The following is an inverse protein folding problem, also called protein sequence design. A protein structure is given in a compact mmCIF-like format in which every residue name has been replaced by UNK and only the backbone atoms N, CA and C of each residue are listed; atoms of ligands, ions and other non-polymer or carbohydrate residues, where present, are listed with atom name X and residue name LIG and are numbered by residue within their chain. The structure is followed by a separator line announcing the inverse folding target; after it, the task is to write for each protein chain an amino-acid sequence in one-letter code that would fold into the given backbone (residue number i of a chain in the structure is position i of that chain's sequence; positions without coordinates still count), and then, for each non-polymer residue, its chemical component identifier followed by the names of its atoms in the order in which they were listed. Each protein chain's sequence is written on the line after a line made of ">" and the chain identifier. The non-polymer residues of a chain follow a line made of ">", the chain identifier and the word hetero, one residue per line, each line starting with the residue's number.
data_IF_807502209031
#
_entry.id   IF_807502209031
#
_cell.length_a   1.000
_cell.length_b   1.000
_cell.length_c   1.000
_cell.angle_alpha   90.00
_cell.angle_beta   90.00
_cell.angle_gamma   90.00
#
_symmetry.space_group_name_H-M   'P 1'
#
loop_
_entity.id
_entity.type
_entity.pdbx_description
1 polymer ?
#
# COMPACT_ATOMS: atom_id res chain seq x y z
N UNK A 1 17.90 20.70 11.00
CA UNK A 1 16.72 20.03 10.87
C UNK A 1 16.27 19.90 9.05
N UNK A 2 16.92 19.09 8.88
CA UNK A 2 18.03 19.01 7.57
C UNK A 2 17.46 17.95 6.33
N UNK A 3 15.86 16.89 7.27
CA UNK A 3 15.74 16.24 6.33
C UNK A 3 14.08 16.33 6.20
N UNK A 4 13.37 16.07 5.02
CA UNK A 4 11.89 16.21 4.38
C UNK A 4 11.45 14.84 4.32
N UNK A 5 10.56 14.67 5.08
CA UNK A 5 9.35 13.26 5.46
C UNK A 5 8.25 14.06 3.86
N UNK A 6 8.01 12.46 3.93
CA UNK A 6 7.32 12.13 2.38
C UNK A 6 6.26 11.09 3.29
N UNK A 7 5.10 10.61 2.99
CA UNK A 7 3.97 9.92 2.89
C UNK A 7 3.94 8.77 2.06
N UNK A 8 4.00 7.88 1.73
CA UNK A 8 3.75 6.26 0.77
C UNK A 8 2.55 5.89 1.19
N UNK A 9 1.85 5.79 -0.03
CA UNK A 9 0.84 5.07 -0.10
C UNK A 9 0.26 4.43 -1.17
N UNK A 10 -0.84 3.69 -1.17
CA UNK A 10 -0.87 2.91 -2.62
C UNK A 10 -2.92 4.16 -2.55
N UNK A 11 -3.33 4.07 -3.77
CA UNK A 11 -4.49 4.57 -4.30
C UNK A 11 -5.93 3.83 -3.54
N UNK A 12 -5.71 3.48 -3.27
CA UNK A 12 -6.77 2.53 -2.27
C UNK A 12 -7.04 3.03 -1.13
N UNK A 13 -6.06 4.00 -0.04
CA UNK A 13 -5.68 4.77 1.04
C UNK A 13 -5.96 5.77 0.63
N UNK A 14 -6.02 6.56 -1.19
CA UNK A 14 -6.34 8.12 -1.39
C UNK A 14 -7.79 8.53 -1.62
N UNK A 15 -8.18 7.19 -1.78
CA UNK A 15 -10.07 7.16 -1.44
C UNK A 15 -10.17 8.08 -0.38
N UNK A 16 -9.60 7.47 0.63
CA UNK A 16 -10.25 7.90 2.31
C UNK A 16 -9.45 8.39 2.98
N UNK A 17 -8.49 9.42 2.28
CA UNK A 17 -7.17 9.57 2.91
C UNK A 17 -8.23 11.72 3.49
N UNK A 18 -9.04 11.49 3.15
CA UNK A 18 -9.48 13.00 3.42
C UNK A 18 -10.62 12.58 5.01
N UNK A 19 -10.60 11.16 5.27
CA UNK A 19 -11.24 10.83 6.76
C UNK A 19 -9.78 10.46 7.69
N UNK A 20 -8.78 10.87 7.06
CA UNK A 20 -7.59 10.83 8.08
C UNK A 20 -7.77 11.94 8.88
N UNK A 21 -7.14 11.57 10.28
CA UNK A 21 -7.20 12.64 11.23
C UNK A 21 -6.08 14.34 10.56
N UNK A 22 -6.36 15.03 10.79
CA UNK A 22 -5.91 16.25 10.35
C UNK A 22 -5.15 15.83 8.97
N UNK A 23 -5.96 15.26 8.50
CA UNK A 23 -5.13 15.53 6.71
C UNK A 23 -4.76 16.41 6.15
N UNK A 24 -5.28 17.43 6.39
CA UNK A 24 -4.98 18.72 5.71
C UNK A 24 -3.33 19.66 6.44
N UNK A 25 -3.63 19.07 7.50
CA UNK A 25 -2.09 19.46 8.17
C UNK A 25 -0.87 18.46 7.73
N UNK A 26 -1.22 17.12 7.15
CA UNK A 26 -0.01 16.34 6.25
C UNK A 26 0.03 16.79 5.10
N UNK A 27 -1.03 17.36 4.02
CA UNK A 27 -0.69 17.89 2.96
C UNK A 27 -0.08 18.95 3.44
N UNK A 28 -0.04 20.22 4.60
CA UNK A 28 -0.09 21.26 4.46
C UNK A 28 2.05 21.28 4.83
N UNK A 29 2.38 20.10 5.67
CA UNK A 29 4.25 19.62 5.95
C UNK A 29 4.39 19.03 4.86
N UNK A 30 3.75 17.77 4.45
CA UNK A 30 4.40 16.85 3.91
C UNK A 30 4.00 16.58 2.46
N UNK A 31 5.00 15.96 1.45
CA UNK A 31 3.93 15.32 0.05
C UNK A 31 3.85 13.97 0.48
N UNK A 32 2.38 13.45 -0.62
CA UNK A 32 2.48 12.12 -0.28
C UNK A 32 2.32 11.57 -1.96
N UNK A 33 3.52 10.56 -2.07
CA UNK A 33 3.68 9.62 -3.03
C UNK A 33 2.71 8.37 -3.12
N UNK A 34 1.76 8.31 -3.72
CA UNK A 34 0.49 7.77 -4.41
C UNK A 34 0.98 6.24 -5.27
N UNK A 35 0.96 5.48 -4.60
CA UNK A 35 1.19 4.11 -5.89
C UNK A 35 -0.10 3.49 -6.42
N UNK A 36 0.04 2.97 -8.15
CA UNK A 36 -1.31 2.69 -8.04
C UNK A 36 -1.84 1.31 -8.43
N UNK A 37 -2.85 1.05 -7.72
CA UNK A 37 -3.49 -0.02 -7.27
C UNK A 37 -4.64 0.37 -8.53
N UNK A 38 -4.99 -1.24 -8.58
CA UNK A 38 -6.08 -1.69 -9.86
C UNK A 38 -7.32 -1.14 -9.13
N UNK A 39 -8.48 -0.91 -10.25
CA UNK A 39 -10.06 -0.62 -9.57
C UNK A 39 -9.55 0.98 -9.09
N UNK A 40 -9.03 2.28 -9.73
CA UNK A 40 -9.10 3.37 -9.28
C UNK A 40 -9.88 4.22 -9.11
N UNK A 41 -10.72 4.65 -8.51
CA UNK A 41 -11.85 5.11 -8.58
C UNK A 41 -10.93 7.12 -8.62
N UNK A 42 -11.25 7.89 -9.87
CA UNK A 42 -11.09 9.67 -9.42
C UNK A 42 -11.26 10.32 -7.92
N UNK A 43 -10.54 11.04 -7.29
CA UNK A 43 -10.59 11.58 -5.91
C UNK A 43 -10.19 13.04 -6.05
N UNK A 44 -11.10 13.72 -5.16
CA UNK A 44 -11.09 15.07 -4.49
C UNK A 44 -9.27 15.61 -4.88
N UNK A 45 -8.48 14.87 -4.72
CA UNK A 45 -6.54 14.84 -4.51
C UNK A 45 -6.03 14.73 -5.69
N UNK A 46 -6.74 14.42 -7.09
CA UNK A 46 -6.05 13.79 -8.13
C UNK A 46 -5.56 15.51 -8.78
N UNK A 47 -5.89 16.32 -8.90
CA UNK A 47 -4.88 17.40 -8.69
C UNK A 47 -4.20 18.14 -7.87
N UNK A 48 -4.13 17.74 -6.50
CA UNK A 48 -3.64 18.55 -5.19
C UNK A 48 -2.37 18.55 -5.47
N UNK A 49 -1.10 19.67 -5.14
CA UNK A 49 0.26 19.92 -5.22
C UNK A 49 1.50 19.14 -4.84
N UNK A 50 0.36 18.78 -3.65
CA UNK A 50 0.93 17.81 -2.45
C UNK A 50 1.18 16.14 -2.47
N UNK A 51 0.03 15.70 -3.97
CA UNK A 51 0.57 14.60 -4.24
C UNK A 51 0.31 14.11 -5.17
N UNK A 52 1.69 13.37 -5.71
CA UNK A 52 1.91 12.80 -6.96
C UNK A 52 1.52 11.28 -6.67
N UNK A 53 0.41 11.02 -7.54
CA UNK A 53 0.41 9.64 -8.37
C UNK A 53 1.94 9.10 -9.20
N UNK A 54 3.07 8.11 -8.22
CA UNK A 54 3.75 7.70 -9.16
C UNK A 54 3.37 6.75 -10.76
N UNK A 55 4.26 6.99 -11.69
CA UNK A 55 4.46 5.84 -12.51
C UNK A 55 5.11 4.45 -12.18
N UNK A 56 4.19 3.15 -11.93
CA UNK A 56 4.76 2.23 -11.24
C UNK A 56 3.73 1.22 -11.94
N UNK A 57 4.37 0.07 -11.78
CA UNK A 57 3.65 -1.43 -12.49
C UNK A 57 2.46 -1.35 -11.45
N UNK A 58 1.26 -2.04 -11.70
CA UNK A 58 0.13 -2.25 -11.17
C UNK A 58 0.25 -3.93 -10.69
N UNK A 59 0.31 -4.05 -8.99
CA UNK A 59 0.40 -5.38 -8.45
C UNK A 59 -0.64 -5.76 -8.13
N UNK A 60 -1.25 -6.51 -9.05
CA UNK A 60 -2.82 -7.32 -8.39
C UNK A 60 -2.43 -8.41 -7.41
N UNK A 61 -1.65 -8.22 -6.38
CA UNK A 61 -1.58 -8.68 -4.96
C UNK A 61 -1.79 -8.37 -3.61
N UNK A 62 -2.37 -8.87 -3.13
CA UNK A 62 -2.78 -8.59 -1.62
C UNK A 62 -2.79 -9.22 -0.41
N UNK A 63 -2.62 -9.03 0.78
CA UNK A 63 -2.60 -9.43 2.32
C UNK A 63 -3.58 -10.64 2.16
N UNK A 64 -4.71 -9.70 1.63
CA UNK A 64 -5.75 -11.00 2.07
C UNK A 64 -5.83 -12.41 1.02
N UNK A 65 -5.10 -12.21 -0.19
CA UNK A 65 -4.98 -13.23 -1.24
C UNK A 65 -3.93 -13.93 -0.48
N UNK A 66 -2.86 -13.63 -0.45
CA UNK A 66 -1.75 -13.83 -0.12
C UNK A 66 -2.06 -15.33 1.88
N UNK A 67 -3.02 -14.87 2.34
CA UNK A 67 -3.28 -15.59 3.73
C UNK A 67 -4.32 -16.51 3.37
N UNK A 68 -5.14 -15.93 2.30
CA UNK A 68 -5.95 -17.72 1.85
C UNK A 68 -5.29 -18.66 1.28
N UNK A 69 -4.34 -18.00 0.33
CA UNK A 69 -3.93 -19.07 -0.11
C UNK A 69 -2.90 -19.92 0.66
N UNK A 70 -2.27 -18.88 1.30
CA UNK A 70 -1.37 -19.97 3.02
C UNK A 70 -2.58 -21.21 3.22
N UNK A 71 -3.94 -20.32 3.50
CA UNK A 71 -4.50 -21.30 4.44
C UNK A 71 -5.07 -22.49 3.50
N UNK A 72 -5.19 -22.53 2.21
CA UNK A 72 -5.57 -23.58 0.59
C UNK A 72 -4.51 -24.02 0.65
N UNK A 73 -3.11 -24.02 1.73
CA UNK A 73 -2.39 -25.17 1.27
C UNK A 73 -1.24 -24.82 -0.17
N UNK A 74 -1.85 -23.20 -0.69
CA UNK A 74 -1.42 -23.07 -2.04
C UNK A 74 0.01 -22.39 -1.74
N UNK A 75 1.34 -22.80 -2.86
CA UNK A 75 2.28 -22.38 -2.71
C UNK A 75 2.45 -20.45 -2.84
N UNK A 76 2.78 -19.94 -2.11
CA UNK A 76 2.55 -18.47 -2.53
C UNK A 76 4.52 -17.70 -2.24
N UNK A 77 5.37 -18.56 -2.39
CA UNK A 77 6.93 -18.13 -2.55
C UNK A 77 7.49 -17.29 -3.54
N UNK A 78 6.63 -16.82 -4.36
CA UNK A 78 7.13 -15.80 -5.66
C UNK A 78 6.35 -14.41 -5.44
N UNK A 79 5.16 -14.55 -3.80
CA UNK A 79 4.42 -13.38 -3.95
C UNK A 79 5.01 -12.90 -2.65
N UNK A 80 6.19 -13.47 -1.82
CA UNK A 80 6.48 -12.85 -0.90
C UNK A 80 8.27 -12.85 -0.58
N UNK A 81 9.18 -11.88 0.08
CA UNK A 81 10.15 -12.40 0.08
C UNK A 81 10.36 -13.82 0.85
N UNK A 82 11.55 -14.39 0.05
CA UNK A 82 11.54 -15.41 0.56
C UNK A 82 11.41 -16.10 2.20
N UNK A 83 12.76 -15.46 3.08
CA UNK A 83 12.95 -15.08 4.74
C UNK A 83 11.35 -15.14 4.86
N UNK A 84 10.15 -14.08 4.25
CA UNK A 84 8.99 -14.58 4.69
C UNK A 84 8.41 -15.43 4.57
N UNK A 85 8.13 -16.52 3.56
CA UNK A 85 7.77 -17.36 3.38
C UNK A 85 8.40 -18.31 4.23
N UNK A 86 8.99 -18.56 4.38
CA UNK A 86 10.48 -19.50 5.48
C UNK A 86 9.58 -19.15 6.84
N UNK A 87 9.53 -18.21 7.35
CA UNK A 87 8.98 -17.66 8.68
C UNK A 87 7.20 -18.28 8.76
N UNK A 88 7.08 -17.70 7.86
CA UNK A 88 5.01 -18.36 7.47
C UNK A 88 5.13 -19.60 7.64
N UNK A 89 5.57 -20.64 7.00
CA UNK A 89 5.82 -22.19 7.40
C UNK A 89 6.45 -22.48 8.99
N UNK A 90 7.18 -21.93 9.02
CA UNK A 90 8.02 -22.64 10.40
C UNK A 90 6.83 -21.58 11.83
N UNK A 91 6.26 -21.29 11.58
CA UNK A 91 5.80 -20.72 13.03
C UNK A 91 3.73 -21.47 11.94
N UNK A 92 3.83 -21.65 11.26
CA UNK A 92 2.70 -22.01 10.83
C UNK A 92 1.24 -21.09 10.87
N UNK A 93 1.66 -19.92 10.44
CA UNK A 93 0.82 -18.48 10.10
C UNK A 93 -0.36 -19.06 9.26
N UNK A 94 -1.84 -18.22 9.50
CA UNK A 94 -2.65 -18.61 8.77
C UNK A 94 -3.20 -19.90 8.35
N UNK A 95 -2.35 -20.98 8.77
CA UNK A 95 -3.45 -22.27 8.70
C UNK A 95 -4.43 -22.97 9.47
#
# INVERSE_FOLDING_TARGET
>A
PDKEFSLIMGTDNLVNFHKWKNYEMILKNHYVYVYPRPETTETQFDNHPKIKVVDAPLMEISSSFIRIAVKEKRDVRFFVPQKVWEYIKEMNFYS
#
